data_IF_079060868013
#
_entry.id   IF_079060868013
#
_cell.length_a   1.000
_cell.length_b   1.000
_cell.length_c   1.000
_cell.angle_alpha   90.00
_cell.angle_beta   90.00
_cell.angle_gamma   90.00
#
_symmetry.space_group_name_H-M   'P 1'
#
loop_
_entity.id
_entity.type
_entity.pdbx_description
1 polymer ?
#
# COMPACT_ATOMS: atom_id res chain seq x y z
N UNK A 1 -9.49 16.46 -7.88
CA UNK A 1 -10.05 15.98 -5.97
C UNK A 1 -8.23 16.02 -5.44
N UNK A 2 -8.42 16.60 -4.37
CA UNK A 2 -7.35 16.73 -3.12
C UNK A 2 -6.91 15.49 -2.30
N UNK A 3 -5.78 14.92 -1.95
CA UNK A 3 -5.31 14.14 -1.37
C UNK A 3 -4.20 14.63 -0.18
N UNK A 4 -4.44 14.34 0.57
CA UNK A 4 -3.63 14.65 1.61
C UNK A 4 -2.76 13.69 2.90
N UNK A 5 -1.54 13.16 3.02
CA UNK A 5 -1.16 12.39 3.63
C UNK A 5 0.23 12.67 4.18
N UNK A 6 0.73 12.14 5.22
CA UNK A 6 2.13 12.26 5.56
C UNK A 6 3.49 12.10 4.75
N UNK A 7 3.04 11.22 3.72
CA UNK A 7 4.19 11.04 2.47
C UNK A 7 3.30 10.96 1.28
N UNK A 8 4.11 11.26 0.35
CA UNK A 8 3.91 11.62 -1.01
C UNK A 8 3.13 10.55 -1.03
N UNK A 9 3.39 8.95 -0.91
CA UNK A 9 2.92 7.64 -1.33
C UNK A 9 1.34 7.90 -1.12
N UNK A 10 0.93 8.27 0.57
CA UNK A 10 -0.14 8.32 1.31
C UNK A 10 -0.89 9.70 0.07
N UNK A 11 0.03 10.78 0.01
CA UNK A 11 -1.25 11.95 -0.43
C UNK A 11 -1.78 11.26 -1.70
N UNK A 12 -0.97 10.55 -2.40
CA UNK A 12 -1.53 9.68 -3.76
C UNK A 12 -2.86 9.17 -3.21
N UNK A 13 -2.38 7.80 -2.78
CA UNK A 13 -3.80 7.44 -2.45
C UNK A 13 -4.84 7.82 -1.85
N UNK A 14 -5.08 9.00 -1.30
CA UNK A 14 -5.90 9.71 -0.77
C UNK A 14 -6.46 10.31 -2.01
N UNK A 15 -5.78 11.08 -2.92
CA UNK A 15 -5.73 11.70 -4.19
C UNK A 15 -7.07 11.24 -4.98
N UNK A 16 -6.68 9.56 -4.78
CA UNK A 16 -7.11 8.95 -5.74
C UNK A 16 -8.66 8.21 -5.47
N UNK A 17 -8.42 8.73 -4.12
CA UNK A 17 -10.04 8.19 -3.40
C UNK A 17 -10.96 9.28 -3.40
N UNK A 18 -10.74 10.43 -3.49
CA UNK A 18 -10.65 11.93 -3.39
C UNK A 18 -12.13 11.70 -4.27
N UNK A 19 -13.34 12.12 -4.79
CA UNK A 19 -14.30 13.05 -5.37
C UNK A 19 -14.05 14.05 -6.15
N UNK A 20 -14.51 14.55 -7.02
CA UNK A 20 -14.94 16.25 -7.44
C UNK A 20 -14.98 16.82 -6.68
N UNK A 21 -14.33 18.07 -6.37
CA UNK A 21 -14.50 19.49 -5.02
C UNK A 21 -14.31 18.61 -3.76
N UNK A 22 -13.69 17.19 -3.32
CA UNK A 22 -13.45 17.11 -2.34
C UNK A 22 -11.56 16.52 -1.90
N UNK A 23 -11.49 16.82 -0.69
CA UNK A 23 -10.33 16.07 -0.29
C UNK A 23 -10.41 15.08 0.95
N UNK A 24 -9.93 14.07 0.49
CA UNK A 24 -9.39 12.82 1.53
C UNK A 24 -8.06 13.69 2.23
N UNK A 25 -7.82 13.39 3.67
CA UNK A 25 -7.25 13.66 4.24
C UNK A 25 -6.81 12.30 4.75
N UNK A 26 -5.30 11.89 5.12
CA UNK A 26 -4.70 10.84 6.16
C UNK A 26 -4.21 11.53 7.12
N UNK A 27 -3.99 11.27 8.23
CA UNK A 27 -3.07 12.06 9.20
C UNK A 27 -1.95 10.44 9.55
N UNK A 28 -1.04 11.45 10.25
CA UNK A 28 0.49 10.24 10.58
C UNK A 28 -0.77 9.32 11.74
N UNK A 29 -1.63 9.71 12.53
CA UNK A 29 -2.12 8.44 13.72
C UNK A 29 -3.35 7.37 12.83
N UNK A 30 -3.85 8.13 11.52
CA UNK A 30 -4.82 7.01 11.02
C UNK A 30 -3.94 6.50 9.83
N UNK A 31 -2.53 6.64 9.47
CA UNK A 31 -2.42 6.12 8.56
C UNK A 31 -2.02 4.26 8.64
N UNK A 32 -1.51 3.77 9.70
CA UNK A 32 -2.14 2.80 9.95
C UNK A 32 -3.41 1.72 9.57
N UNK A 33 -4.70 2.69 10.58
CA UNK A 33 -6.10 1.84 9.81
C UNK A 33 -6.42 2.26 8.42
N UNK A 34 -5.51 3.32 8.08
CA UNK A 34 -5.95 3.96 6.66
C UNK A 34 -5.44 2.54 5.53
N UNK A 35 -4.32 1.90 6.03
CA UNK A 35 -3.41 1.22 4.59
C UNK A 35 -3.62 -0.19 5.38
N UNK A 36 -4.40 -0.48 6.75
CA UNK A 36 -4.87 -2.04 6.64
C UNK A 36 -5.52 -2.85 5.93
N UNK A 37 -6.45 -1.61 5.65
CA UNK A 37 -7.81 -2.37 4.89
C UNK A 37 -7.75 -2.11 3.05
N UNK A 38 -6.66 -1.34 2.94
CA UNK A 38 -6.10 -1.38 1.18
C UNK A 38 -5.75 -2.37 0.43
N UNK A 39 -7.03 -3.11 -0.65
CA UNK A 39 -6.16 -3.50 -1.29
C UNK A 39 -4.68 -3.89 -1.85
N UNK A 40 -3.52 -4.75 -2.27
CA UNK A 40 -2.73 -4.53 -2.49
C UNK A 40 -2.19 -3.78 -3.90
N UNK A 41 -3.03 -4.32 -4.70
CA UNK A 41 -3.05 -3.45 -6.15
C UNK A 41 -3.26 -1.77 -5.88
N UNK A 42 -3.78 -1.27 -5.02
CA UNK A 42 -3.81 -0.03 -4.76
C UNK A 42 -2.55 0.93 -4.32
N UNK A 43 -1.40 0.00 -3.28
CA UNK A 43 -0.24 0.32 -3.44
C UNK A 43 0.40 0.61 -4.47
N UNK A 44 1.31 1.84 -4.95
CA UNK A 44 2.38 2.35 -6.04
C UNK A 44 3.04 1.16 -6.30
N UNK A 45 3.22 1.21 -7.49
CA UNK A 45 3.94 0.07 -7.93
C UNK A 45 3.48 -1.41 -7.61
N UNK A 46 2.74 -1.97 -7.42
CA UNK A 46 1.89 -2.97 -7.60
C UNK A 46 1.25 -2.81 -8.92
N UNK A 47 1.85 -3.31 -9.36
CA UNK A 47 0.91 -3.61 -11.27
C UNK A 47 -0.15 -5.26 -11.24
N UNK A 48 -0.76 -5.22 -11.61
CA UNK A 48 -2.00 -6.41 -11.68
C UNK A 48 -1.20 -7.87 -11.93
N UNK A 49 0.22 -8.18 -12.46
CA UNK A 49 0.41 -9.54 -12.29
C UNK A 49 1.45 -9.35 -10.78
N UNK A 50 1.97 -8.59 -9.98
CA UNK A 50 2.32 -8.57 -8.84
C UNK A 50 1.50 -8.85 -7.83
N UNK A 51 0.25 -8.04 -7.69
CA UNK A 51 -0.85 -8.09 -7.05
C UNK A 51 -1.36 -9.18 -7.16
N UNK A 52 -1.77 -10.43 -8.32
CA UNK A 52 -1.96 -11.34 -8.43
C UNK A 52 -1.65 -12.83 -7.52
N UNK A 53 -0.32 -12.31 -7.81
CA UNK A 53 1.07 -13.43 -6.96
C UNK A 53 0.64 -12.99 -5.50
N UNK A 54 0.40 -12.40 -5.27
CA UNK A 54 0.45 -11.60 -3.68
C UNK A 54 -0.71 -12.47 -2.93
N UNK A 55 -1.99 -12.22 -3.70
CA UNK A 55 -3.23 -13.05 -3.81
C UNK A 55 -3.28 -14.04 -3.96
N UNK A 56 -2.00 -14.65 -4.17
CA UNK A 56 -2.42 -16.35 -4.27
C UNK A 56 -1.66 -16.64 -2.66
N UNK A 57 -0.78 -16.10 -2.31
CA UNK A 57 -0.31 -16.12 -1.15
C UNK A 57 -1.21 -15.79 0.02
N UNK A 58 -2.42 -14.83 -0.24
CA UNK A 58 -3.20 -14.35 0.90
C UNK A 58 -3.17 -12.90 1.25
N UNK A 59 -1.68 -12.62 0.96
CA UNK A 59 -1.41 -11.10 0.61
C UNK A 59 -2.26 -10.38 -0.13
N UNK A 60 -3.91 -10.01 0.30
CA UNK A 60 -4.45 -9.24 -0.75
C UNK A 60 -4.96 -7.47 -0.50
N UNK A 61 -4.67 -7.53 1.01
CA UNK A 61 -4.11 -6.08 1.20
C UNK A 61 -2.94 -5.64 1.85
N UNK A 62 -2.72 -4.05 1.93
CA UNK A 62 -1.51 -3.61 2.26
C UNK A 62 -1.25 -4.13 3.52
N UNK A 63 -2.53 -3.84 4.49
CA UNK A 63 -1.95 -4.61 6.16
C UNK A 63 -1.18 -5.85 6.18
N UNK A 64 -1.73 -7.00 5.85
CA UNK A 64 -1.49 -7.96 5.53
C UNK A 64 0.16 -8.13 4.80
N UNK A 65 0.48 -7.37 4.16
CA UNK A 65 1.76 -7.09 3.33
C UNK A 65 2.82 -6.78 4.43
N UNK A 66 2.42 -5.46 5.24
CA UNK A 66 3.28 -4.80 6.36
C UNK A 66 2.90 -5.86 6.90
N UNK A 67 2.76 -6.82 7.64
CA UNK A 67 2.24 -8.22 8.48
C UNK A 67 3.41 -9.16 7.92
N UNK A 68 3.44 -9.56 7.07
CA UNK A 68 4.04 -10.27 6.35
C UNK A 68 5.74 -10.05 6.91
N UNK A 69 6.66 -11.41 7.28
CA UNK A 69 8.39 -11.32 6.63
C UNK A 69 8.53 -11.17 6.01
N UNK A 70 9.51 -10.13 5.96
CA UNK A 70 10.25 -9.23 5.02
C UNK A 70 11.01 -11.05 4.09
N UNK A 71 11.59 -11.55 4.80
CA UNK A 71 11.80 -12.79 3.89
C UNK A 71 11.07 -13.41 3.12
N UNK A 72 9.65 -13.68 3.53
CA UNK A 72 8.46 -14.20 2.35
C UNK A 72 8.59 -13.49 1.56
N UNK A 73 8.49 -11.90 1.74
CA UNK A 73 7.95 -11.00 0.06
C UNK A 73 9.39 -11.21 -0.45
N UNK A 74 10.21 -11.43 0.04
CA UNK A 74 11.72 -11.32 -0.93
C UNK A 74 11.64 -12.50 -1.39
N UNK A 75 11.21 -13.90 -0.93
CA UNK A 75 11.12 -15.31 -1.77
C UNK A 75 10.46 -15.38 -2.71
N UNK A 76 8.91 -13.98 -2.63
CA UNK A 76 7.86 -14.19 -3.91
C UNK A 76 8.37 -13.24 -4.84
N UNK A 77 8.94 -12.22 -4.88
CA UNK A 77 8.85 -10.96 -5.37
C UNK A 77 10.62 -10.50 -5.77
N UNK A 78 11.50 -11.15 -4.99
CA UNK A 78 12.93 -10.64 -5.13
C UNK A 78 13.35 -9.40 -4.09
N UNK A 79 14.64 -9.98 -3.63
CA UNK A 79 14.89 -8.96 -2.76
C UNK A 79 14.89 -7.53 -2.18
N UNK A 80 14.76 -6.48 -3.42
CA UNK A 80 14.83 -5.44 -4.32
C UNK A 80 12.85 -5.33 -3.64
N UNK A 81 12.72 -5.80 -4.91
CA UNK A 81 10.75 -5.61 -4.98
C UNK A 81 10.33 -5.99 -3.34
N UNK A 82 10.86 -7.03 -2.81
CA UNK A 82 9.96 -7.17 -1.37
C UNK A 82 10.18 -5.88 -0.45
N UNK A 83 11.75 -5.62 -0.46
CA UNK A 83 11.62 -4.26 0.59
C UNK A 83 10.60 -3.02 0.16
N UNK A 84 10.57 -2.69 -0.85
CA UNK A 84 10.31 -1.90 -1.45
C UNK A 84 8.94 -2.04 -1.53
N UNK A 85 8.42 -3.04 -1.33
CA UNK A 85 6.76 -3.24 -1.04
C UNK A 85 6.28 -3.30 -0.04
N UNK A 86 7.27 -3.48 1.39
CA UNK A 86 7.11 -3.94 2.62
C UNK A 86 6.98 -2.38 3.07
N UNK A 87 8.09 -1.32 2.68
CA UNK A 87 8.17 0.03 2.91
C UNK A 87 6.93 0.63 2.66
N UNK A 88 6.10 0.41 0.79
CA UNK A 88 5.27 1.55 1.03
C UNK A 88 4.06 0.72 1.53
N UNK A 89 3.90 -0.41 2.35
CA UNK A 89 2.56 -1.42 3.25
C UNK A 89 2.89 -0.38 4.18
N UNK A 90 3.88 0.24 4.73
CA UNK A 90 3.81 1.38 5.71
C UNK A 90 4.31 2.72 5.31
N UNK A 91 3.53 3.05 4.21
CA UNK A 91 3.49 4.43 4.02
C UNK A 91 4.85 5.18 3.94
N UNK A 92 5.77 4.64 3.64
CA UNK A 92 7.38 5.23 3.40
C UNK A 92 7.46 5.23 1.47
#
# INVERSE_FOLDING_TARGET
>A
AIGVGPTPLVARMAAREARFGTTVTVTGDELAGYLDHKPVVALPGVGPATARTLCSYGLDSAGRVAAAPLGTLQRILGARAGRELRARAHGI
#
